data_IF_666481006068
#
_entry.id   IF_666481006068
#
_cell.length_a   1.000
_cell.length_b   1.000
_cell.length_c   1.000
_cell.angle_alpha   90.00
_cell.angle_beta   90.00
_cell.angle_gamma   90.00
#
_symmetry.space_group_name_H-M   'P 1'
#
loop_
_entity.id
_entity.type
_entity.pdbx_description
1 polymer ?
#
# COMPACT_ATOMS: atom_id res chain seq x y z
N UNK A 1 -27.85 16.27 -18.78
CA UNK A 1 -28.12 15.60 -20.30
C UNK A 1 -28.84 16.74 -21.47
N UNK A 2 -28.31 16.93 -22.51
CA UNK A 2 -28.63 17.31 -23.88
C UNK A 2 -29.62 16.83 -24.52
N UNK A 3 -30.10 15.83 -24.37
CA UNK A 3 -31.28 15.20 -24.66
C UNK A 3 -32.87 14.61 -23.73
N UNK A 4 -34.06 14.95 -23.71
CA UNK A 4 -34.56 14.54 -23.02
C UNK A 4 -35.38 12.88 -23.62
N UNK A 5 -35.12 12.62 -24.57
CA UNK A 5 -35.75 12.03 -25.23
C UNK A 5 -34.66 10.13 -24.65
N UNK A 6 -33.23 10.24 -24.97
CA UNK A 6 -32.41 9.31 -24.01
C UNK A 6 -32.34 9.16 -22.56
N UNK A 7 -32.68 10.24 -22.43
CA UNK A 7 -33.36 10.16 -20.61
C UNK A 7 -33.79 9.20 -20.46
N UNK A 8 -35.51 9.34 -21.22
CA UNK A 8 -36.27 8.50 -20.96
C UNK A 8 -36.26 7.21 -21.35
N UNK A 9 -35.53 6.66 -22.35
CA UNK A 9 -35.91 5.31 -22.60
C UNK A 9 -34.99 5.17 -21.97
N UNK A 10 -33.47 5.79 -21.35
CA UNK A 10 -32.49 4.32 -20.58
C UNK A 10 -33.47 4.75 -19.04
N UNK A 11 -34.16 5.28 -18.72
CA UNK A 11 -34.44 5.24 -17.59
C UNK A 11 -36.12 4.19 -17.46
N UNK A 12 -36.39 4.09 -18.55
CA UNK A 12 -37.62 2.98 -18.34
C UNK A 12 -37.30 2.08 -18.91
N UNK A 13 -35.98 1.82 -19.20
CA UNK A 13 -35.24 0.21 -19.20
C UNK A 13 -35.12 -0.49 -18.02
N UNK A 14 -34.68 0.61 -16.40
CA UNK A 14 -33.93 0.00 -15.50
C UNK A 14 -35.42 0.42 -14.68
N UNK A 15 -36.46 1.08 -14.74
CA UNK A 15 -36.93 1.37 -13.57
C UNK A 15 -38.80 1.96 -13.67
N UNK A 16 -39.36 1.67 -13.08
CA UNK A 16 -40.67 1.60 -13.37
C UNK A 16 -41.61 3.05 -13.16
N UNK A 17 -40.44 4.17 -12.74
CA UNK A 17 -41.21 5.45 -12.43
C UNK A 17 -41.40 6.60 -13.89
N UNK A 18 -42.63 7.43 -13.31
CA UNK A 18 -42.73 8.35 -14.67
C UNK A 18 -41.72 9.76 -14.72
N UNK A 19 -41.46 9.69 -15.75
CA UNK A 19 -40.36 11.12 -15.99
C UNK A 19 -40.84 12.11 -16.11
N UNK A 20 -40.74 12.99 -15.62
CA UNK A 20 -41.53 14.53 -15.70
C UNK A 20 -40.45 15.75 -15.74
N UNK A 21 -41.19 16.31 -17.11
CA UNK A 21 -39.96 17.89 -17.57
C UNK A 21 -40.48 19.16 -16.88
N UNK A 22 -39.41 19.49 -15.64
CA UNK A 22 -39.82 20.77 -15.76
C UNK A 22 -40.28 21.55 -16.70
N UNK A 23 -40.84 22.89 -16.96
CA UNK A 23 -41.37 23.77 -17.50
C UNK A 23 -39.93 25.07 -17.83
N UNK A 24 -39.53 25.53 -18.77
CA UNK A 24 -38.82 26.03 -19.63
C UNK A 24 -38.64 27.04 -18.52
N UNK A 25 -37.73 27.35 -17.26
CA UNK A 25 -37.81 28.31 -16.46
C UNK A 25 -38.63 28.91 -15.18
N UNK A 26 -39.65 27.68 -15.05
CA UNK A 26 -40.62 27.56 -13.81
C UNK A 26 -39.41 26.82 -12.85
N UNK A 27 -39.91 26.74 -11.59
CA UNK A 27 -39.62 26.46 -10.59
C UNK A 27 -40.05 24.59 -10.48
N UNK A 28 -39.14 23.93 -10.49
CA UNK A 28 -39.86 22.10 -10.68
C UNK A 28 -40.31 22.25 -9.32
N UNK A 29 -39.73 22.70 -7.86
CA UNK A 29 -40.65 23.10 -7.03
C UNK A 29 -42.18 23.27 -6.54
N UNK A 30 -42.46 24.28 -7.42
CA UNK A 30 -44.20 24.52 -7.31
C UNK A 30 -44.96 23.25 -8.02
N UNK A 31 -43.89 22.31 -8.83
CA UNK A 31 -44.73 21.10 -9.58
C UNK A 31 -44.94 20.00 -8.41
N UNK A 32 -43.71 19.90 -8.00
CA UNK A 32 -43.41 18.79 -7.16
C UNK A 32 -44.22 18.95 -6.02
N UNK A 33 -44.55 20.36 -5.89
CA UNK A 33 -45.44 20.47 -4.28
C UNK A 33 -47.06 20.24 -4.86
N UNK A 34 -47.06 20.89 -5.76
CA UNK A 34 -48.51 20.52 -6.22
C UNK A 34 -48.69 18.83 -6.67
N UNK A 35 -48.19 18.08 -7.16
CA UNK A 35 -48.54 16.71 -7.23
C UNK A 35 -48.30 16.31 -5.71
N UNK A 36 -47.15 16.21 -4.79
CA UNK A 36 -47.28 15.77 -3.77
C UNK A 36 -48.63 16.34 -3.30
N UNK A 37 -49.18 17.58 -2.96
CA UNK A 37 -50.67 17.39 -2.00
C UNK A 37 -51.61 17.34 -3.37
N UNK A 38 -51.53 16.25 -4.33
CA UNK A 38 -53.29 15.89 -5.03
C UNK A 38 -52.85 14.28 -4.29
N UNK A 39 -51.60 13.86 -4.34
CA UNK A 39 -51.60 12.66 -4.69
C UNK A 39 -51.78 12.31 -2.90
N UNK A 40 -51.09 13.03 -1.93
CA UNK A 40 -51.48 13.01 -0.46
C UNK A 40 -52.78 13.30 0.13
N UNK A 41 -53.92 14.03 -0.81
CA UNK A 41 -55.43 13.92 -0.87
C UNK A 41 -56.36 12.71 -1.16
N UNK A 42 -55.66 11.80 -1.56
CA UNK A 42 -56.34 10.32 -2.12
C UNK A 42 -56.33 9.57 -0.64
N UNK A 43 -57.23 8.91 -0.76
CA UNK A 43 -57.56 8.28 0.50
C UNK A 43 -56.58 6.80 -0.22
N UNK A 44 -56.35 6.52 -0.50
CA UNK A 44 -55.77 5.19 -1.36
C UNK A 44 -54.43 5.15 -0.70
N UNK A 45 -53.89 6.87 -0.60
CA UNK A 45 -52.22 7.01 -0.55
C UNK A 45 -51.81 6.82 1.11
N UNK A 46 -51.24 6.04 2.08
CA UNK A 46 -50.87 6.02 2.92
C UNK A 46 -49.42 6.95 3.41
N UNK A 47 -48.47 6.17 2.73
CA UNK A 47 -47.09 7.10 2.95
C UNK A 47 -46.85 7.93 1.64
N UNK A 48 -46.35 8.89 1.48
CA UNK A 48 -45.64 9.62 0.56
C UNK A 48 -44.42 9.73 1.28
N UNK A 49 -43.51 9.74 -0.10
CA UNK A 49 -41.92 9.71 0.09
C UNK A 49 -41.76 10.82 -0.87
N UNK A 50 -40.88 11.58 -0.08
CA UNK A 50 -39.88 13.03 -0.86
C UNK A 50 -38.88 12.89 -0.65
N UNK A 51 -37.92 12.75 -1.86
CA UNK A 51 -36.76 12.74 -1.89
C UNK A 51 -36.09 14.52 -2.58
N UNK A 52 -35.98 15.04 -1.63
CA UNK A 52 -35.31 16.46 -1.65
C UNK A 52 -34.85 16.88 -0.15
N UNK A 53 -33.66 17.73 -0.12
CA UNK A 53 -33.02 18.65 0.99
C UNK A 53 -33.84 20.02 0.71
N UNK A 54 -34.57 20.04 0.27
CA UNK A 54 -34.96 21.70 -0.02
C UNK A 54 -35.97 21.99 0.81
N UNK A 55 -36.28 23.05 1.92
CA UNK A 55 -36.77 23.67 3.30
C UNK A 55 -38.14 23.91 2.68
N UNK A 56 -38.10 24.08 1.16
CA UNK A 56 -39.39 24.60 0.99
C UNK A 56 -41.03 24.05 1.05
N UNK A 57 -40.07 22.38 0.99
CA UNK A 57 -41.20 21.85 1.25
C UNK A 57 -42.22 21.35 2.89
N UNK A 58 -40.97 21.79 3.49
CA UNK A 58 -41.59 21.56 4.72
C UNK A 58 -42.91 21.97 5.27
N UNK A 59 -43.95 23.07 4.74
CA UNK A 59 -45.08 23.75 4.74
C UNK A 59 -45.92 22.68 3.77
N UNK A 60 -45.81 22.12 3.00
CA UNK A 60 -46.56 21.19 2.47
C UNK A 60 -46.35 19.76 3.15
N UNK A 61 -45.46 19.02 3.43
CA UNK A 61 -45.34 18.03 4.57
C UNK A 61 -45.79 17.85 5.85
N UNK A 62 -46.08 19.32 6.37
CA UNK A 62 -46.64 19.03 8.04
C UNK A 62 -47.99 19.38 7.25
N UNK A 63 -48.53 19.67 6.82
CA UNK A 63 -50.07 20.09 6.41
C UNK A 63 -50.36 18.57 5.81
N UNK A 64 -49.43 17.82 4.87
CA UNK A 64 -49.58 15.83 4.76
C UNK A 64 -50.45 15.23 5.88
N UNK A 65 -49.00 15.67 6.69
CA UNK A 65 -48.99 14.80 8.31
C UNK A 65 -50.38 15.17 9.20
N UNK A 66 -50.77 16.59 9.20
CA UNK A 66 -51.53 16.87 9.72
C UNK A 66 -53.22 16.37 9.46
N UNK A 67 -52.98 15.94 7.95
CA UNK A 67 -54.07 14.93 7.21
C UNK A 67 -53.79 13.33 7.92
N UNK A 68 -53.42 13.34 8.49
CA UNK A 68 -52.86 11.71 9.22
C UNK A 68 -52.04 10.86 8.29
N UNK A 69 -50.82 11.28 7.23
CA UNK A 69 -50.74 10.58 6.54
C UNK A 69 -49.18 10.14 7.19
N UNK A 70 -48.34 9.44 6.90
CA UNK A 70 -46.77 9.37 7.01
C UNK A 70 -46.34 10.30 5.57
N UNK A 71 -44.86 10.38 6.19
CA UNK A 71 -44.12 11.01 4.84
C UNK A 71 -42.60 10.75 5.12
N UNK A 72 -42.17 9.89 4.59
CA UNK A 72 -40.67 10.11 4.59
C UNK A 72 -39.93 10.88 3.83
N UNK A 73 -38.69 11.29 4.13
CA UNK A 73 -38.18 12.77 3.37
C UNK A 73 -37.05 11.39 2.94
N UNK A 74 -36.18 11.40 2.00
CA UNK A 74 -34.88 10.91 1.59
C UNK A 74 -33.68 12.18 1.27
N UNK A 75 -33.12 12.13 1.56
CA UNK A 75 -31.99 13.31 0.98
C UNK A 75 -30.52 13.25 1.19
N UNK A 76 -29.42 13.56 0.00
CA UNK A 76 -28.44 13.93 -0.36
C UNK A 76 -27.78 14.48 0.95
N UNK A 77 -26.29 13.97 1.28
CA UNK A 77 -26.21 14.51 3.15
C UNK A 77 -25.58 16.34 2.33
N UNK A 78 -24.69 16.29 1.32
CA UNK A 78 -24.97 17.87 0.52
C UNK A 78 -25.79 18.52 0.59
N UNK A 79 -27.48 18.17 0.55
CA UNK A 79 -28.29 18.79 -0.18
C UNK A 79 -29.11 19.26 1.81
N UNK A 80 -28.84 18.55 2.94
CA UNK A 80 -29.02 18.48 4.11
C UNK A 80 -29.12 20.17 4.98
N UNK A 81 -29.66 21.25 5.24
CA UNK A 81 -29.54 21.83 5.81
C UNK A 81 -30.27 21.91 7.17
N UNK A 82 -29.52 20.95 8.44
CA UNK A 82 -29.55 21.20 9.67
C UNK A 82 -30.45 22.39 10.37
N UNK A 83 -30.49 23.70 9.72
CA UNK A 83 -30.90 24.69 10.42
C UNK A 83 -32.28 25.53 10.12
N UNK A 84 -33.03 24.24 9.19
CA UNK A 84 -34.39 24.60 8.54
C UNK A 84 -35.70 23.65 8.92
N UNK A 85 -34.95 22.53 9.47
CA UNK A 85 -36.57 22.32 10.12
C UNK A 85 -37.17 20.26 8.95
N UNK A 86 -36.58 20.31 8.28
CA UNK A 86 -37.39 19.45 7.19
C UNK A 86 -36.96 18.10 7.91
N UNK A 87 -36.32 17.37 8.48
CA UNK A 87 -36.07 16.29 9.50
C UNK A 87 -37.19 16.29 10.42
N UNK A 88 -37.32 17.56 11.46
CA UNK A 88 -38.45 17.73 12.25
C UNK A 88 -39.90 17.41 11.55
N UNK A 89 -40.14 18.16 10.58
CA UNK A 89 -41.65 18.28 9.95
C UNK A 89 -41.87 16.87 9.69
N UNK A 90 -40.85 15.60 9.35
CA UNK A 90 -41.21 14.54 8.39
C UNK A 90 -41.53 13.19 9.37
N UNK A 91 -42.21 12.55 9.23
CA UNK A 91 -42.31 11.02 9.67
C UNK A 91 -40.91 9.99 9.95
N UNK A 92 -40.31 10.15 8.76
CA UNK A 92 -38.93 9.40 8.71
C UNK A 92 -38.23 10.42 7.77
N UNK A 93 -36.99 10.79 8.88
CA UNK A 93 -36.20 10.87 7.89
C UNK A 93 -34.74 10.18 7.80
N UNK A 94 -34.03 10.41 6.58
CA UNK A 94 -32.94 9.39 6.11
C UNK A 94 -31.93 10.31 5.04
N UNK A 95 -30.51 10.42 5.77
CA UNK A 95 -29.69 11.16 4.43
C UNK A 95 -29.56 9.92 3.66
N UNK A 96 -29.50 9.54 2.13
CA UNK A 96 -29.15 8.40 1.45
C UNK A 96 -27.87 8.12 1.43
N UNK A 97 -27.28 7.12 1.57
CA UNK A 97 -26.08 6.43 1.57
C UNK A 97 -25.02 7.40 0.54
N UNK A 98 -23.95 7.27 0.73
CA UNK A 98 -23.06 8.36 -0.57
C UNK A 98 -21.89 7.55 -0.99
N UNK A 99 -21.68 7.36 -2.11
CA UNK A 99 -20.63 6.34 -2.53
C UNK A 99 -19.36 6.91 -1.80
N UNK A 100 -18.35 5.70 -1.05
CA UNK A 100 -17.09 6.27 -0.74
C UNK A 100 -16.67 6.67 -2.03
N UNK A 101 -15.95 7.71 -1.46
CA UNK A 101 -14.99 8.50 -2.86
C UNK A 101 -13.78 7.76 -2.39
N UNK A 102 -13.49 7.37 -1.85
CA UNK A 102 -12.25 6.59 -0.87
C UNK A 102 -11.56 5.55 -1.81
N UNK A 103 -12.95 4.52 -2.22
CA UNK A 103 -12.90 3.56 -2.50
C UNK A 103 -13.70 2.66 -3.48
N UNK A 104 -14.70 3.99 -4.33
CA UNK A 104 -15.10 4.50 -5.44
C UNK A 104 -16.51 3.33 -5.16
N UNK A 105 -16.81 2.96 -3.69
CA UNK A 105 -18.03 2.14 -4.09
C UNK A 105 -17.79 0.71 -3.56
N UNK A 106 -16.58 0.21 -3.95
CA UNK A 106 -15.97 -1.13 -4.09
C UNK A 106 -15.73 -1.63 -2.56
N UNK A 107 -15.78 -0.73 -1.84
CA UNK A 107 -15.90 -1.33 -0.24
C UNK A 107 -14.25 -1.76 -0.12
N UNK A 108 -13.08 -1.98 -1.42
CA UNK A 108 -11.88 -2.16 -0.85
C UNK A 108 -10.75 -1.44 -1.71
N UNK A 109 -9.81 -1.33 -0.97
CA UNK A 109 -8.46 -0.53 -1.44
C UNK A 109 -7.49 -1.69 -1.44
N UNK A 110 -6.69 -1.03 -3.20
CA UNK A 110 -5.30 -2.24 -3.37
C UNK A 110 -4.50 -1.26 -3.58
N UNK A 111 -3.50 -1.72 -3.35
CA UNK A 111 -2.27 -1.80 -2.98
C UNK A 111 -0.92 -2.46 -3.56
N UNK A 112 0.10 -1.77 -4.37
CA UNK A 112 1.12 -2.39 -4.47
C UNK A 112 1.80 -3.00 -4.20
N UNK A 113 2.19 -4.35 -3.68
CA UNK A 113 2.99 -5.23 -2.85
C UNK A 113 4.40 -4.83 -2.84
N UNK A 114 4.91 -4.25 -1.74
CA UNK A 114 6.45 -3.71 -2.04
C UNK A 114 7.66 -4.51 -1.84
N UNK A 115 7.20 -5.71 -1.38
CA UNK A 115 8.01 -6.97 -1.30
C UNK A 115 8.53 -7.49 -3.18
N UNK A 116 7.05 -7.76 -3.48
CA UNK A 116 7.74 -8.33 -5.01
C UNK A 116 7.89 -6.75 -6.22
N UNK A 117 7.42 -5.61 -5.65
CA UNK A 117 7.22 -4.72 -6.35
C UNK A 117 6.11 -4.98 -7.46
N UNK A 118 5.04 -4.90 -7.02
CA UNK A 118 3.87 -5.85 -7.83
C UNK A 118 3.76 -6.95 -8.97
N UNK A 119 5.46 -7.76 -8.65
CA UNK A 119 5.82 -8.61 -10.09
C UNK A 119 5.21 -10.42 -9.93
N UNK A 120 4.45 -10.08 -8.24
CA UNK A 120 3.84 -11.32 -7.71
C UNK A 120 5.24 -12.12 -7.34
N UNK A 121 6.06 -12.54 -7.99
CA UNK A 121 7.37 -13.53 -7.90
C UNK A 121 8.29 -12.97 -7.49
N UNK A 122 9.22 -13.98 -7.21
CA UNK A 122 10.83 -13.47 -7.01
C UNK A 122 11.60 -14.55 -7.79
N UNK A 123 12.40 -14.72 -8.77
CA UNK A 123 13.51 -14.94 -9.25
C UNK A 123 15.07 -14.92 -8.56
N UNK A 124 15.42 -16.65 -7.62
CA UNK A 124 17.00 -16.71 -7.80
C UNK A 124 17.26 -16.84 -9.14
N UNK A 125 18.35 -16.24 -8.45
CA UNK A 125 19.73 -16.37 -9.54
C UNK A 125 20.35 -17.59 -9.43
N UNK A 126 20.58 -18.44 -11.02
CA UNK A 126 22.08 -19.07 -10.50
C UNK A 126 23.22 -18.95 -9.81
N UNK A 127 23.34 -19.10 -8.80
CA UNK A 127 25.19 -19.10 -8.64
C UNK A 127 25.91 -19.84 -9.11
N UNK A 128 25.57 -20.34 -9.97
CA UNK A 128 26.49 -21.26 -10.56
C UNK A 128 26.69 -20.45 -12.15
N UNK A 129 28.28 -20.69 -12.63
CA UNK A 129 28.69 -20.08 -13.84
C UNK A 129 28.11 -18.05 -14.16
N UNK A 130 28.72 -17.77 -13.83
CA UNK A 130 28.41 -15.90 -13.68
C UNK A 130 26.83 -15.28 -13.81
N UNK A 131 25.99 -16.18 -13.12
CA UNK A 131 25.03 -15.67 -13.65
C UNK A 131 24.15 -15.85 -14.76
N UNK A 132 24.68 -15.81 -16.08
CA UNK A 132 24.02 -15.91 -16.94
C UNK A 132 23.76 -17.33 -17.77
N UNK A 133 24.07 -18.55 -17.30
CA UNK A 133 23.05 -19.95 -17.50
C UNK A 133 24.21 -20.57 -18.82
N UNK A 134 25.42 -20.08 -18.96
CA UNK A 134 26.31 -20.28 -19.74
C UNK A 134 27.78 -20.38 -19.38
N UNK A 135 28.68 -22.08 -19.82
CA UNK A 135 29.94 -21.94 -19.20
C UNK A 135 30.77 -21.38 -20.15
N UNK A 136 31.40 -20.21 -20.28
CA UNK A 136 32.94 -19.94 -21.15
C UNK A 136 33.42 -19.33 -19.85
N UNK A 137 34.81 -20.00 -19.82
CA UNK A 137 36.28 -19.44 -18.78
C UNK A 137 35.61 -18.86 -17.23
N UNK A 138 35.26 -19.67 -16.67
CA UNK A 138 34.18 -18.41 -15.71
C UNK A 138 35.13 -18.09 -14.51
N UNK A 139 34.76 -17.15 -14.59
CA UNK A 139 34.88 -16.29 -12.85
C UNK A 139 34.35 -17.01 -11.82
N UNK A 140 34.81 -17.07 -10.63
CA UNK A 140 34.30 -18.44 -9.63
C UNK A 140 33.62 -16.95 -8.79
N UNK A 141 32.30 -17.06 -9.23
CA UNK A 141 31.54 -16.13 -8.16
C UNK A 141 31.97 -16.26 -7.00
N UNK A 142 31.52 -17.28 -6.61
CA UNK A 142 31.37 -18.34 -5.26
C UNK A 142 32.77 -17.45 -4.48
N UNK A 143 33.81 -17.16 -4.85
CA UNK A 143 35.11 -16.68 -4.04
C UNK A 143 35.58 -15.39 -4.94
N UNK A 144 34.74 -14.93 -5.54
CA UNK A 144 34.65 -13.87 -6.42
C UNK A 144 35.82 -13.57 -6.96
N UNK A 145 36.74 -14.93 -7.41
CA UNK A 145 37.81 -14.69 -8.72
C UNK A 145 39.00 -15.03 -7.81
N UNK A 146 38.75 -14.79 -6.64
CA UNK A 146 40.38 -15.13 -5.56
C UNK A 146 40.86 -17.03 -5.36
N UNK A 147 39.63 -17.36 -5.47
CA UNK A 147 40.14 -18.99 -5.14
C UNK A 147 39.70 -19.24 -4.00
N UNK A 148 39.60 -18.33 -2.83
CA UNK A 148 39.53 -18.80 -1.08
C UNK A 148 38.09 -17.61 -1.07
N UNK A 149 37.63 -18.47 0.02
CA UNK A 149 36.33 -18.09 0.98
C UNK A 149 37.26 -17.26 2.21
N UNK A 150 36.80 -15.93 2.31
CA UNK A 150 37.31 -15.31 3.42
C UNK A 150 36.77 -14.97 4.74
N UNK A 151 36.53 -15.35 6.01
CA UNK A 151 35.71 -14.88 7.03
C UNK A 151 36.52 -14.05 7.38
N UNK A 152 35.83 -12.53 7.40
CA UNK A 152 36.02 -11.82 8.00
C UNK A 152 35.83 -11.94 9.76
N UNK A 153 36.71 -11.16 10.86
CA UNK A 153 36.84 -11.62 12.06
C UNK A 153 35.92 -10.30 12.78
N UNK A 154 34.85 -10.80 13.45
CA UNK A 154 33.88 -9.81 13.36
C UNK A 154 33.81 -8.83 14.64
N UNK A 155 34.75 -9.36 15.66
CA UNK A 155 35.40 -8.77 16.79
C UNK A 155 35.74 -7.31 16.00
N UNK A 156 36.85 -7.45 15.56
CA UNK A 156 38.03 -6.70 15.06
C UNK A 156 37.45 -5.93 13.53
N UNK A 157 36.48 -6.61 12.76
CA UNK A 157 36.15 -5.94 11.33
C UNK A 157 36.78 -5.79 10.49
N UNK A 158 38.05 -6.82 10.51
CA UNK A 158 38.78 -6.74 9.59
C UNK A 158 40.30 -6.15 10.46
N UNK A 159 40.38 -5.72 11.30
CA UNK A 159 41.69 -4.96 10.95
C UNK A 159 42.85 -5.63 12.01
N UNK A 160 42.06 -6.48 12.51
CA UNK A 160 43.21 -7.48 13.46
C UNK A 160 43.19 -6.94 14.64
N UNK A 161 42.25 -5.58 15.60
CA UNK A 161 43.02 -5.19 16.98
C UNK A 161 41.68 -4.99 17.56
N UNK A 162 41.81 -5.47 19.04
CA UNK A 162 40.59 -5.38 19.07
C UNK A 162 39.98 -4.04 20.58
N UNK A 163 41.19 -3.42 20.45
CA UNK A 163 41.24 -2.23 21.36
C UNK A 163 42.60 -1.40 21.36
N UNK A 164 42.30 0.11 21.55
CA UNK A 164 43.37 0.67 21.53
C UNK A 164 43.14 1.84 22.95
N UNK A 165 44.46 1.61 23.46
CA UNK A 165 44.24 2.71 24.59
C UNK A 165 45.84 3.73 24.18
N UNK A 166 45.53 4.60 25.42
CA UNK A 166 46.60 5.76 25.14
C UNK A 166 47.54 5.06 25.92
N UNK A 167 48.77 5.14 25.30
CA UNK A 167 49.94 4.97 26.34
C UNK A 167 50.16 6.11 27.11
N UNK A 168 50.57 5.27 28.52
CA UNK A 168 50.37 6.02 29.93
C UNK A 168 51.15 6.65 30.04
N UNK A 169 52.64 5.76 29.68
CA UNK A 169 54.27 6.09 29.69
C UNK A 169 54.48 7.33 29.22
N UNK A 170 53.66 7.67 27.89
CA UNK A 170 54.28 9.02 27.34
C UNK A 170 53.08 9.62 27.22
N UNK A 171 52.14 9.79 28.16
CA UNK A 171 50.59 10.27 27.87
C UNK A 171 50.31 10.60 26.44
N UNK A 172 50.38 9.75 25.46
CA UNK A 172 49.56 9.51 24.58
C UNK A 172 50.47 10.41 22.94
N UNK A 173 51.56 11.03 23.75
CA UNK A 173 52.46 11.86 22.64
C UNK A 173 53.52 10.61 22.07
N UNK A 174 53.56 9.68 22.42
CA UNK A 174 54.46 8.93 21.54
C UNK A 174 55.96 9.15 21.98
N UNK A 175 56.61 9.86 22.90
CA UNK A 175 57.84 10.29 22.99
C UNK A 175 58.01 10.67 24.07
N UNK A 176 59.09 10.47 25.11
CA UNK A 176 59.26 10.61 26.61
C UNK A 176 60.65 10.89 26.38
N UNK A 177 60.83 12.33 26.93
CA UNK A 177 62.15 12.95 26.58
C UNK A 177 63.23 13.22 25.39
N UNK A 178 62.24 13.81 24.83
CA UNK A 178 62.58 13.79 23.20
C UNK A 178 62.80 12.34 22.26
N UNK A 179 62.69 11.33 22.99
CA UNK A 179 62.83 10.07 22.67
C UNK A 179 62.44 8.87 22.50
N UNK A 180 62.23 8.58 21.30
CA UNK A 180 60.40 7.36 21.30
C UNK A 180 59.97 6.54 22.12
N UNK A 181 59.01 6.42 23.02
CA UNK A 181 58.53 5.52 24.24
C UNK A 181 58.68 3.99 23.30
N UNK A 182 59.16 3.36 24.26
CA UNK A 182 59.23 1.91 23.96
C UNK A 182 58.33 1.37 24.09
N UNK A 183 57.80 1.89 25.14
CA UNK A 183 56.14 1.03 25.10
C UNK A 183 55.16 0.69 24.46
N UNK A 184 54.43 1.63 23.30
CA UNK A 184 54.45 2.00 22.10
C UNK A 184 54.86 2.53 20.79
N UNK A 185 56.30 1.84 20.46
CA UNK A 185 57.00 2.16 19.81
C UNK A 185 57.09 3.73 18.98
N UNK A 186 56.84 4.95 19.77
CA UNK A 186 56.63 6.26 18.99
C UNK A 186 54.88 6.32 18.74
N UNK A 187 53.86 5.33 18.58
CA UNK A 187 52.54 5.60 18.09
C UNK A 187 52.08 6.34 19.11
N UNK A 188 52.51 6.86 20.38
CA UNK A 188 51.56 7.12 21.64
C UNK A 188 50.21 6.55 22.18
N UNK A 189 49.57 5.03 21.20
CA UNK A 189 49.21 4.11 21.75
C UNK A 189 49.13 2.97 21.93
N UNK A 190 49.17 2.00 22.42
CA UNK A 190 48.70 0.82 22.81
C UNK A 190 47.95 0.23 22.32
N UNK A 191 47.96 -0.84 21.25
CA UNK A 191 47.21 -1.94 20.54
C UNK A 191 47.00 -3.04 21.35
N UNK A 192 45.94 -3.69 21.42
CA UNK A 192 45.12 -4.69 21.74
C UNK A 192 45.14 -5.60 20.94
N UNK A 193 46.16 -6.93 20.17
CA UNK A 193 45.69 -7.61 18.98
C UNK A 193 44.41 -8.08 19.70
N UNK A 194 43.30 -8.49 17.92
CA UNK A 194 42.15 -9.24 18.51
C UNK A 194 42.63 -10.74 18.49
N UNK A 195 42.18 -11.82 19.61
CA UNK A 195 42.69 -12.80 20.31
C UNK A 195 41.63 -13.85 19.56
N UNK A 196 40.65 -12.99 18.62
CA UNK A 196 40.05 -14.01 17.83
C UNK A 196 40.77 -14.49 16.29
N UNK A 197 41.45 -13.31 16.01
CA UNK A 197 41.62 -13.96 14.88
C UNK A 197 43.43 -13.24 14.85
N UNK A 198 44.17 -13.59 16.19
CA UNK A 198 45.33 -13.78 16.19
C UNK A 198 46.10 -11.77 15.67
N UNK A 199 45.32 -11.19 15.71
CA UNK A 199 46.30 -10.53 15.15
C UNK A 199 46.15 -9.86 13.48
N UNK A 200 45.91 -10.77 12.39
CA UNK A 200 45.31 -10.76 11.22
C UNK A 200 43.96 -10.15 10.43
N UNK A 201 42.86 -10.25 11.07
CA UNK A 201 42.08 -9.81 11.26
C UNK A 201 40.73 -10.64 10.54
N UNK A 202 41.16 -11.87 10.37
CA UNK A 202 40.93 -13.16 9.42
C UNK A 202 40.38 -14.13 10.39
N UNK A 203 38.88 -14.57 10.41
CA UNK A 203 38.48 -15.58 11.58
C UNK A 203 39.03 -16.82 10.72
N UNK A 204 38.74 -17.38 9.33
CA UNK A 204 39.18 -18.03 8.32
C UNK A 204 39.04 -18.28 6.93
N UNK A 205 40.43 -18.94 6.40
CA UNK A 205 40.73 -18.75 5.06
C UNK A 205 40.58 -20.77 4.65
N UNK A 206 39.68 -20.89 3.87
CA UNK A 206 39.08 -21.70 3.12
C UNK A 206 39.27 -21.76 1.64
N UNK A 207 40.15 -22.92 1.02
CA UNK A 207 40.04 -22.85 -0.18
C UNK A 207 38.76 -22.93 -0.93
N UNK A 208 37.85 -22.15 -1.72
CA UNK A 208 36.86 -22.57 -2.15
C UNK A 208 36.96 -23.56 -3.00
N UNK A 209 35.74 -24.62 -2.59
CA UNK A 209 35.44 -26.00 -2.62
C UNK A 209 35.14 -26.05 -4.23
N UNK A 210 34.63 -25.04 -4.64
CA UNK A 210 33.73 -25.03 -6.44
C UNK A 210 34.76 -24.86 -7.56
N UNK A 211 36.20 -24.23 -7.27
CA UNK A 211 37.25 -23.75 -8.04
C UNK A 211 38.44 -24.28 -7.63
N UNK A 212 38.29 -25.11 -6.51
CA UNK A 212 39.62 -25.33 -6.14
C UNK A 212 40.75 -24.70 -6.08
N UNK A 213 40.82 -22.98 -5.54
CA UNK A 213 41.79 -22.35 -5.28
C UNK A 213 41.91 -21.80 -6.56
N UNK A 214 41.21 -21.95 -7.66
CA UNK A 214 41.63 -21.45 -9.10
C UNK A 214 41.62 -20.01 -8.89
N UNK A 215 40.19 -19.62 -8.77
CA UNK A 215 39.67 -18.56 -8.77
C UNK A 215 38.47 -18.71 -10.16
N UNK A 216 38.93 -19.42 -10.76
CA UNK A 216 38.26 -19.74 -12.52
C UNK A 216 38.04 -21.03 -12.49
N UNK A 217 37.01 -21.48 -12.94
CA UNK A 217 36.71 -23.11 -13.62
C UNK A 217 36.79 -22.75 -15.15
N UNK A 218 38.04 -23.89 -15.40
CA UNK A 218 38.28 -23.84 -16.94
C UNK A 218 37.04 -24.69 -17.12
N UNK A 219 36.77 -24.48 -18.88
CA UNK A 219 35.79 -25.12 -19.23
C UNK A 219 35.73 -25.52 -20.85
N UNK A 220 35.99 -26.34 -21.42
CA UNK A 220 37.16 -25.96 -22.73
C UNK A 220 35.77 -25.93 -23.73
N UNK A 221 34.49 -25.98 -23.74
CA UNK A 221 33.08 -25.83 -24.34
C UNK A 221 32.24 -24.90 -23.96
N UNK A 222 31.70 -24.11 -24.61
CA UNK A 222 30.12 -23.58 -24.43
C UNK A 222 29.16 -24.78 -23.75
N UNK A 223 28.86 -25.04 -22.64
CA UNK A 223 27.63 -25.90 -22.30
C UNK A 223 26.85 -25.16 -21.28
N UNK A 224 25.53 -25.64 -21.13
CA UNK A 224 24.66 -25.17 -20.79
C UNK A 224 24.29 -25.21 -18.90
N UNK A 225 24.44 -24.70 -18.79
CA UNK A 225 24.51 -24.65 -16.77
C UNK A 225 23.50 -26.17 -16.84
N UNK A 226 23.72 -27.03 -16.66
CA UNK A 226 22.42 -28.06 -15.68
C UNK A 226 21.37 -27.53 -14.91
N UNK A 227 21.94 -27.10 -13.86
CA UNK A 227 21.31 -26.27 -12.75
C UNK A 227 20.20 -25.29 -12.65
N UNK A 228 20.30 -24.43 -14.36
CA UNK A 228 19.54 -23.59 -14.48
C UNK A 228 18.16 -23.86 -16.12
N UNK A 229 19.48 -24.80 -16.99
CA UNK A 229 19.03 -25.47 -18.05
C UNK A 229 19.38 -24.06 -19.38
N UNK A 230 20.61 -23.06 -18.67
CA UNK A 230 20.58 -21.98 -19.75
C UNK A 230 19.94 -20.48 -19.48
N UNK A 231 18.99 -20.79 -18.20
CA UNK A 231 18.19 -19.30 -18.42
C UNK A 231 18.70 -18.60 -17.12
N UNK A 232 19.80 -18.76 -16.47
CA UNK A 232 20.77 -18.20 -15.07
C UNK A 232 19.32 -17.92 -13.96
N UNK A 233 18.21 -18.41 -14.39
CA UNK A 233 17.26 -18.39 -13.10
C UNK A 233 17.27 -19.80 -12.71
N UNK A 234 17.61 -20.08 -10.90
CA UNK A 234 17.62 -21.00 -10.43
C UNK A 234 16.19 -21.99 -10.00
N UNK A 235 15.40 -20.56 -9.29
CA UNK A 235 14.10 -21.12 -9.39
C UNK A 235 12.94 -19.65 -9.24
N UNK A 236 11.99 -19.80 -9.43
CA UNK A 236 11.07 -18.95 -9.17
C UNK A 236 10.05 -19.10 -8.12
N UNK A 237 9.60 -18.48 -6.88
CA UNK A 237 8.58 -18.74 -6.01
C UNK A 237 7.72 -17.77 -6.15
N UNK A 238 6.34 -17.66 -5.40
CA UNK A 238 5.57 -16.94 -5.23
C UNK A 238 5.77 -15.88 -3.96
N UNK A 239 5.43 -14.85 -4.33
CA UNK A 239 5.58 -13.59 -2.89
C UNK A 239 4.80 -14.03 -1.88
N UNK A 240 4.93 -14.87 -0.91
CA UNK A 240 4.10 -15.27 0.03
C UNK A 240 3.63 -14.35 0.56
N UNK A 241 4.19 -12.86 0.74
CA UNK A 241 2.92 -12.02 1.48
C UNK A 241 1.95 -11.49 0.62
N UNK A 242 1.82 -11.67 -0.70
CA UNK A 242 0.82 -11.36 -1.76
C UNK A 242 0.29 -12.63 -2.31
N UNK A 243 0.86 -13.79 -2.02
CA UNK A 243 0.27 -15.03 -2.83
C UNK A 243 0.10 -15.18 -4.35
N UNK A 244 1.46 -14.42 -4.79
CA UNK A 244 1.72 -14.55 -6.08
C UNK A 244 0.60 -13.05 -7.00
N UNK A 245 0.31 -12.48 -6.19
CA UNK A 245 -0.80 -11.28 -7.13
C UNK A 245 0.15 -10.39 -7.11
N UNK A 246 0.72 -10.06 -6.23
CA UNK A 246 1.58 -8.76 -6.82
C UNK A 246 0.92 -7.33 -5.91
N UNK A 247 -0.52 -7.87 -5.25
CA UNK A 247 -0.90 -6.55 -5.17
C UNK A 247 -1.21 -7.17 -3.43
N UNK A 248 -2.06 -6.47 -2.38
CA UNK A 248 -2.86 -6.58 -1.25
C UNK A 248 -4.05 -5.72 -1.17
N UNK A 249 -5.47 -5.93 -1.39
CA UNK A 249 -6.37 -5.90 -1.13
C UNK A 249 -6.89 -5.89 0.45
N UNK A 250 -7.22 -4.55 0.79
CA UNK A 250 -7.76 -4.53 2.34
C UNK A 250 -9.15 -3.91 2.07
N UNK A 251 -9.93 -4.14 3.24
CA UNK A 251 -11.07 -3.22 3.08
C UNK A 251 -10.91 -1.71 3.39
N UNK A 252 -11.48 -0.88 2.77
CA UNK A 252 -11.99 1.06 2.98
C UNK A 252 -12.09 1.06 4.34
N UNK A 253 -11.21 1.48 5.33
CA UNK A 253 -11.76 1.72 6.77
C UNK A 253 -12.27 3.27 6.54
N UNK A 254 -12.49 4.06 5.25
CA UNK A 254 -13.77 5.11 5.31
C UNK A 254 -14.56 4.63 5.81
N UNK A 255 -15.21 3.42 5.13
CA UNK A 255 -16.60 3.51 4.82
C UNK A 255 -16.88 1.44 5.30
N UNK A 256 -15.73 1.07 6.76
CA UNK A 256 -16.11 -0.47 6.72
C UNK A 256 -16.27 -0.98 5.98
N UNK A 257 -15.30 -1.63 4.30
CA UNK A 257 -15.67 -2.63 3.45
C UNK A 257 -16.98 -2.47 2.98
N UNK A 258 -17.94 -1.47 3.56
CA UNK A 258 -19.46 -1.49 3.35
C UNK A 258 -19.02 -0.75 1.56
N UNK A 259 -18.65 0.74 1.12
CA UNK A 259 -18.59 0.60 -0.25
C UNK A 259 -19.18 2.17 -0.05
N UNK A 260 -19.92 2.72 0.61
CA UNK A 260 -21.14 3.73 1.04
C UNK A 260 -20.96 3.60 2.45
N UNK A 261 -20.74 5.49 2.58
CA UNK A 261 -20.96 6.14 3.71
C UNK A 261 -22.59 6.94 4.51
N UNK A 262 -23.05 6.10 5.16
CA UNK A 262 -24.31 6.42 5.83
C UNK A 262 -23.72 7.90 6.97
N UNK A 263 -25.03 8.66 6.90
CA UNK A 263 -24.76 10.21 7.51
C UNK A 263 -26.15 9.29 8.94
N UNK A 264 -25.81 9.48 9.96
CA UNK A 264 -26.62 9.62 11.52
C UNK A 264 -27.18 11.51 11.41
N UNK A 265 -28.34 11.44 11.15
CA UNK A 265 -29.18 12.95 11.09
C UNK A 265 -28.99 13.20 12.09
N UNK A 266 -28.66 12.28 13.55
CA UNK A 266 -29.19 13.51 14.54
C UNK A 266 -27.86 13.76 15.50
N UNK A 267 -26.29 13.18 14.94
CA UNK A 267 -25.44 13.32 15.31
C UNK A 267 -24.47 14.19 14.33
#
# INVERSE_FOLDING_TARGET
YKNENEIVENHRKEYSYEIIFGPYKKDIDTLMVSDFMDDSSKKIIDICVVISGDTDFVAPIEKVINRKKLVHVLCNSGTYRKYKGIAESCSVFQILPEKCKKCEGEGKISETCTKCNGNGDFDSECRYYDGTGWSIGAYCKNCEGTGWLVSICTICNGVGVSSTSNCEECAATGNIDEESCSACFGLGKKVVECTRCDGDGIYSKEKCKICEGKGSIEISKREVCSTCGGTGIYSTYECWPCNGTGIYTKSCWKCEGIGNITYDPIK
#
